data_IF_674494079184
#
_entry.id   IF_674494079184
#
_cell.length_a   1.000
_cell.length_b   1.000
_cell.length_c   1.000
_cell.angle_alpha   90.00
_cell.angle_beta   90.00
_cell.angle_gamma   90.00
#
_symmetry.space_group_name_H-M   'P 1'
#
loop_
_entity.id
_entity.type
_entity.pdbx_description
1 polymer ?
#
# COMPACT_ATOMS: atom_id res chain seq x y z
N UNK A 1 47.27 25.69 27.11
CA UNK A 1 45.67 25.55 27.75
C UNK A 1 44.70 25.17 26.47
N UNK A 2 44.92 25.13 24.87
CA UNK A 2 44.26 25.62 24.14
C UNK A 2 44.00 23.99 24.00
N UNK A 3 45.62 23.96 23.64
CA UNK A 3 45.72 22.29 23.46
C UNK A 3 45.63 21.12 24.33
N UNK A 4 45.04 21.14 25.68
CA UNK A 4 44.27 20.32 26.36
C UNK A 4 42.55 20.35 25.97
N UNK A 5 42.34 21.57 25.55
CA UNK A 5 40.59 21.51 25.44
C UNK A 5 40.51 21.03 24.54
N UNK A 6 41.33 20.82 23.11
CA UNK A 6 41.04 20.39 21.93
C UNK A 6 41.68 18.46 22.13
N UNK A 7 42.20 18.31 23.04
CA UNK A 7 42.64 17.03 23.49
C UNK A 7 41.51 16.45 24.16
N UNK A 8 40.92 17.32 25.04
CA UNK A 8 39.52 16.75 25.57
C UNK A 8 38.63 16.61 24.79
N UNK A 9 38.02 17.73 23.89
CA UNK A 9 37.40 17.63 22.67
C UNK A 9 37.25 16.23 21.75
N UNK A 10 38.56 16.28 21.79
CA UNK A 10 39.00 14.42 20.92
C UNK A 10 38.64 13.60 21.61
N UNK A 11 38.74 13.44 22.93
CA UNK A 11 38.37 12.31 23.80
C UNK A 11 37.29 12.25 23.75
N UNK A 12 36.49 12.63 24.04
CA UNK A 12 34.53 13.64 24.21
C UNK A 12 34.17 12.55 22.94
N UNK A 13 34.53 13.40 21.82
CA UNK A 13 33.92 12.93 20.38
C UNK A 13 34.65 11.10 19.66
N UNK A 14 35.59 10.97 19.85
CA UNK A 14 36.04 9.54 19.34
C UNK A 14 36.13 8.98 20.60
N UNK A 15 36.31 9.21 22.05
CA UNK A 15 36.13 7.61 23.27
C UNK A 15 35.49 7.56 23.55
N UNK A 16 34.47 8.79 23.65
CA UNK A 16 33.03 8.48 24.62
C UNK A 16 32.07 7.27 24.01
N UNK A 17 31.81 8.05 22.74
CA UNK A 17 30.87 7.56 21.52
C UNK A 17 31.16 5.57 21.37
N UNK A 18 32.07 5.29 21.29
CA UNK A 18 32.75 3.78 21.34
C UNK A 18 32.24 3.42 22.84
N UNK A 19 32.77 4.34 23.70
CA UNK A 19 32.22 3.87 25.13
C UNK A 19 30.77 3.22 25.67
N UNK A 20 29.99 4.43 25.24
CA UNK A 20 28.42 4.59 25.54
C UNK A 20 27.80 3.74 24.91
N UNK A 21 28.55 3.62 23.41
CA UNK A 21 28.15 1.79 22.84
C UNK A 21 28.21 0.30 23.36
N UNK A 22 29.23 0.72 24.20
CA UNK A 22 29.82 -0.97 25.13
C UNK A 22 29.10 -0.77 26.35
N UNK A 23 29.07 0.29 27.15
CA UNK A 23 28.35 0.43 27.71
C UNK A 23 26.80 -0.03 28.10
N UNK A 24 26.07 0.75 26.86
CA UNK A 24 24.93 0.87 26.75
C UNK A 24 24.26 -0.88 26.51
N UNK A 25 22.88 -1.29 27.38
CA UNK A 25 22.58 -2.69 27.31
C UNK A 25 22.40 -2.75 26.38
N UNK A 26 22.84 -4.27 25.47
CA UNK A 26 22.42 -4.76 24.61
C UNK A 26 20.68 -4.52 24.18
N UNK A 27 20.38 -3.82 22.99
CA UNK A 27 18.77 -3.94 23.29
C UNK A 27 18.15 -5.27 23.42
N UNK A 28 17.21 -4.93 24.03
CA UNK A 28 16.30 -6.22 24.87
C UNK A 28 16.42 -7.83 23.04
N UNK A 29 16.70 -8.44 23.55
CA UNK A 29 16.84 -9.46 22.78
C UNK A 29 15.48 -10.09 22.64
N UNK A 30 14.89 -9.17 21.26
CA UNK A 30 13.22 -9.14 20.83
C UNK A 30 12.90 -10.72 21.08
N UNK A 31 12.82 -11.79 21.29
CA UNK A 31 12.94 -13.09 21.55
C UNK A 31 11.47 -13.09 20.09
N UNK A 32 11.63 -13.26 18.96
CA UNK A 32 10.92 -13.73 17.96
C UNK A 32 9.85 -14.83 18.44
N UNK A 33 8.96 -14.74 18.25
CA UNK A 33 8.25 -16.12 18.38
C UNK A 33 8.78 -17.35 18.02
N UNK A 34 8.08 -18.40 17.55
CA UNK A 34 8.65 -19.51 16.76
C UNK A 34 7.58 -19.06 15.45
N UNK A 35 8.28 -19.31 14.34
CA UNK A 35 7.59 -19.00 12.87
C UNK A 35 6.13 -20.11 13.14
N UNK A 36 4.50 -19.13 12.98
CA UNK A 36 3.90 -19.76 13.36
C UNK A 36 3.46 -20.76 12.20
N UNK A 37 2.67 -21.70 12.45
CA UNK A 37 1.84 -22.38 11.03
C UNK A 37 1.48 -21.77 10.53
N UNK A 38 2.00 -21.68 8.83
CA UNK A 38 0.88 -21.43 7.61
C UNK A 38 0.52 -22.47 6.88
N UNK A 39 -0.47 -22.19 6.46
CA UNK A 39 -1.33 -22.48 5.88
C UNK A 39 -0.67 -22.87 4.51
N UNK A 40 0.21 -23.35 3.93
CA UNK A 40 0.67 -23.62 2.42
C UNK A 40 0.45 -23.45 1.27
N UNK A 41 -1.15 -24.11 1.38
CA UNK A 41 -2.10 -23.84 0.23
C UNK A 41 -2.73 -22.43 -0.01
N UNK A 42 -2.35 -21.47 1.29
CA UNK A 42 -2.57 -19.97 0.81
C UNK A 42 -1.15 -18.98 0.78
N UNK A 43 -0.32 -19.73 0.64
CA UNK A 43 0.75 -18.94 -0.36
C UNK A 43 1.85 -19.61 -1.53
N UNK A 44 2.31 -18.58 -1.92
CA UNK A 44 2.84 -18.83 -3.24
C UNK A 44 4.10 -19.71 -3.35
N UNK A 45 3.55 -21.02 -2.99
CA UNK A 45 5.11 -21.53 -3.08
C UNK A 45 5.06 -22.39 -4.08
N UNK A 46 6.17 -22.63 -4.68
CA UNK A 46 6.44 -23.45 -5.68
C UNK A 46 6.94 -24.91 -5.15
N UNK A 47 5.95 -26.09 -6.00
CA UNK A 47 6.08 -27.29 -5.43
C UNK A 47 7.97 -27.91 -5.32
N UNK A 48 8.63 -28.57 -4.24
CA UNK A 48 10.23 -28.56 -4.52
C UNK A 48 10.43 -28.90 -5.30
N UNK A 49 10.08 -30.05 -6.79
CA UNK A 49 10.44 -30.19 -7.82
C UNK A 49 10.03 -29.50 -9.29
N UNK A 50 9.05 -28.36 -9.17
CA UNK A 50 8.36 -27.62 -10.34
C UNK A 50 10.04 -27.00 -10.46
N UNK A 51 9.49 -26.59 -11.79
CA UNK A 51 10.77 -25.91 -12.66
C UNK A 51 10.32 -24.39 -12.55
N UNK A 52 11.17 -23.77 -12.06
CA UNK A 52 11.46 -22.59 -12.05
C UNK A 52 10.58 -21.66 -13.46
N UNK A 53 9.65 -20.47 -13.39
CA UNK A 53 8.57 -20.35 -14.57
C UNK A 53 10.04 -19.86 -15.21
N UNK A 54 9.84 -19.68 -16.56
CA UNK A 54 10.51 -18.70 -17.27
C UNK A 54 10.05 -17.29 -17.69
N UNK A 55 10.58 -16.52 -16.98
CA UNK A 55 9.78 -15.66 -16.96
C UNK A 55 10.48 -14.23 -17.69
N UNK A 56 9.91 -13.46 -17.95
CA UNK A 56 10.30 -12.27 -19.11
C UNK A 56 11.05 -11.00 -17.72
N UNK A 57 12.05 -10.38 -18.27
CA UNK A 57 12.97 -9.58 -17.56
C UNK A 57 11.64 -8.59 -17.00
N UNK A 58 11.91 -8.09 -15.77
CA UNK A 58 11.08 -6.93 -15.24
C UNK A 58 11.43 -5.83 -15.62
N UNK A 59 10.37 -5.26 -16.55
CA UNK A 59 10.64 -4.23 -16.91
C UNK A 59 9.85 -2.85 -16.51
N UNK A 60 9.10 -2.66 -15.11
CA UNK A 60 8.70 -1.91 -14.80
C UNK A 60 9.07 -0.35 -14.61
N UNK A 61 8.99 0.80 -13.92
CA UNK A 61 9.49 1.98 -13.87
C UNK A 61 8.70 2.11 -12.76
N UNK A 62 10.14 2.55 -11.75
CA UNK A 62 9.65 2.71 -10.18
C UNK A 62 9.81 4.55 -9.70
N UNK A 63 8.86 4.55 -9.09
CA UNK A 63 8.79 6.35 -8.58
C UNK A 63 8.48 6.23 -7.00
N UNK A 64 9.77 7.18 -6.20
CA UNK A 64 9.24 6.80 -4.69
C UNK A 64 8.53 8.13 -4.14
N UNK A 65 7.05 7.27 -4.00
CA UNK A 65 6.11 8.32 -3.50
C UNK A 65 6.27 8.96 -1.84
N UNK A 66 6.80 7.92 -0.97
CA UNK A 66 6.91 8.57 0.29
C UNK A 66 8.10 7.15 0.77
N UNK A 67 9.22 7.59 1.31
CA UNK A 67 9.65 7.35 2.44
C UNK A 67 9.86 6.72 3.39
N UNK A 68 9.15 7.37 4.17
CA UNK A 68 8.30 6.36 5.72
C UNK A 68 6.84 7.38 5.34
N UNK A 69 6.25 5.99 5.21
CA UNK A 69 6.39 4.59 4.95
C UNK A 69 6.90 4.51 3.39
N UNK A 70 8.02 3.65 2.92
CA UNK A 70 8.30 3.23 2.12
C UNK A 70 6.94 2.94 1.05
N UNK A 71 6.90 3.89 0.39
CA UNK A 71 5.43 3.91 -1.03
C UNK A 71 6.33 3.79 -2.25
N UNK A 72 5.58 3.13 -3.06
CA UNK A 72 6.64 3.02 -4.18
C UNK A 72 5.36 2.68 -5.01
N UNK A 73 5.37 4.16 -6.12
CA UNK A 73 4.52 3.52 -7.83
C UNK A 73 4.88 3.04 -8.83
N UNK A 74 4.61 2.00 -9.08
CA UNK A 74 4.82 0.94 -10.07
C UNK A 74 4.24 1.37 -11.52
N UNK A 75 4.95 1.78 -12.61
CA UNK A 75 4.28 1.88 -14.06
C UNK A 75 4.58 1.16 -14.64
N UNK A 76 3.62 0.18 -15.36
CA UNK A 76 3.56 -1.31 -16.05
C UNK A 76 3.98 -2.30 -15.04
N UNK A 77 3.81 -2.81 -14.06
CA UNK A 77 4.32 -3.45 -13.33
C UNK A 77 3.62 -5.15 -13.82
N UNK A 78 2.31 -4.95 -13.99
CA UNK A 78 1.98 -6.01 -15.28
C UNK A 78 1.69 -5.75 -16.49
N UNK A 79 2.02 -6.79 -17.45
CA UNK A 79 2.20 -6.90 -18.54
C UNK A 79 1.11 -6.90 -19.28
N UNK A 80 0.44 -6.55 -20.58
CA UNK A 80 -1.04 -6.51 -20.46
C UNK A 80 -1.38 -7.76 -21.27
N UNK A 81 -0.53 -9.02 -21.44
CA UNK A 81 -0.67 -10.43 -21.73
C UNK A 81 -0.41 -11.08 -20.43
N UNK A 82 -0.01 -10.72 -19.42
CA UNK A 82 -0.55 -11.21 -17.71
C UNK A 82 -1.51 -10.96 -17.51
N UNK A 83 -2.48 -9.56 -17.71
CA UNK A 83 -3.79 -9.02 -17.79
C UNK A 83 -4.76 -9.72 -18.02
N UNK A 84 -4.53 -9.71 -19.25
CA UNK A 84 -5.61 -10.85 -20.18
C UNK A 84 -5.76 -12.06 -19.65
N UNK A 85 -4.47 -12.68 -19.19
CA UNK A 85 -4.44 -14.01 -18.84
C UNK A 85 -5.24 -14.13 -17.21
N UNK A 86 -4.84 -13.04 -16.45
CA UNK A 86 -5.49 -13.38 -15.30
C UNK A 86 -6.99 -12.95 -15.12
N UNK A 87 -7.24 -11.82 -16.24
CA UNK A 87 -9.31 -11.82 -16.31
C UNK A 87 -9.62 -13.04 -16.69
N UNK A 88 -9.02 -13.76 -17.81
CA UNK A 88 -9.64 -15.31 -18.74
C UNK A 88 -9.68 -16.12 -17.36
N UNK A 89 -7.99 -16.31 -16.05
CA UNK A 89 -8.44 -16.95 -14.98
C UNK A 89 -9.40 -17.16 -14.43
N UNK A 90 -9.89 -15.80 -14.06
CA UNK A 90 -10.55 -15.39 -12.69
C UNK A 90 -12.08 -15.34 -12.92
N UNK A 91 -12.43 -15.32 -14.60
CA UNK A 91 -14.14 -15.55 -15.23
C UNK A 91 -15.11 -16.51 -14.83
N UNK A 92 -14.63 -18.00 -14.54
CA UNK A 92 -15.07 -19.12 -13.67
C UNK A 92 -15.25 -18.99 -12.16
N UNK A 93 -14.15 -18.06 -11.53
CA UNK A 93 -14.04 -18.32 -10.54
C UNK A 93 -14.47 -17.20 -9.54
N UNK A 94 -15.14 -15.94 -9.44
CA UNK A 94 -15.69 -15.16 -8.88
C UNK A 94 -16.68 -15.29 -8.45
N UNK A 95 -16.07 -15.02 -6.79
CA UNK A 95 -17.82 -14.70 -5.07
C UNK A 95 -17.47 -14.01 -4.97
N UNK A 96 -18.65 -13.71 -4.26
CA UNK A 96 -19.01 -12.36 -2.84
C UNK A 96 -17.46 -12.81 -2.05
N UNK A 97 -16.75 -11.61 -2.04
CA UNK A 97 -15.84 -11.42 -0.95
C UNK A 97 -16.20 -11.27 0.36
N UNK A 98 -15.84 -11.87 1.16
CA UNK A 98 -15.84 -11.87 2.34
C UNK A 98 -14.53 -11.03 3.71
N UNK A 99 -15.19 -10.40 4.75
CA UNK A 99 -14.14 -9.53 5.52
C UNK A 99 -13.75 -10.68 6.52
N UNK A 100 -12.59 -10.42 7.08
CA UNK A 100 -12.20 -11.39 8.88
C UNK A 100 -11.56 -10.28 9.64
N UNK A 101 -12.12 -10.55 10.76
CA UNK A 101 -11.72 -9.26 11.77
C UNK A 101 -11.00 -10.51 12.61
N UNK A 102 -10.14 -12.14 12.44
CA UNK A 102 -9.67 -12.61 13.11
C UNK A 102 -10.35 -14.04 14.26
N UNK A 103 -11.36 -13.43 14.37
CA UNK A 103 -12.42 -14.26 15.25
C UNK A 103 -13.39 -14.81 14.36
N UNK A 104 -14.04 -14.19 13.08
CA UNK A 104 -14.94 -14.32 12.44
C UNK A 104 -14.98 -14.01 10.82
N UNK A 105 -15.62 -15.04 9.46
CA UNK A 105 -15.26 -14.47 8.33
C UNK A 105 -16.80 -14.36 8.61
N UNK A 106 -17.49 -12.77 7.78
CA UNK A 106 -18.17 -12.78 7.35
C UNK A 106 -18.31 -11.63 6.29
N UNK A 107 -19.63 -12.27 5.53
CA UNK A 107 -19.84 -11.35 4.04
C UNK A 107 -20.41 -9.75 4.77
N UNK A 108 -20.11 -9.06 4.76
CA UNK A 108 -20.73 -7.40 5.05
C UNK A 108 -20.50 -6.39 4.11
N UNK A 109 -21.78 -6.66 3.07
CA UNK A 109 -21.44 -5.15 2.15
C UNK A 109 -21.68 -3.99 2.37
N UNK A 110 -21.63 -3.69 3.70
CA UNK A 110 -21.46 -1.90 4.17
C UNK A 110 -19.63 -1.87 4.67
N UNK A 111 -18.90 -2.97 4.37
CA UNK A 111 -17.71 -2.95 5.26
C UNK A 111 -16.80 -3.29 3.22
N UNK A 112 -17.47 -3.95 2.50
CA UNK A 112 -16.57 -4.50 1.79
C UNK A 112 -17.91 -4.75 0.24
N UNK A 113 -17.80 -4.31 -0.73
CA UNK A 113 -18.29 -4.60 -1.97
C UNK A 113 -17.47 -5.81 -3.18
N UNK A 114 -17.54 -6.77 -2.98
CA UNK A 114 -16.87 -6.95 -4.16
C UNK A 114 -16.61 -8.52 -4.78
N UNK A 115 -16.45 -8.99 -5.53
CA UNK A 115 -15.94 -10.46 -5.96
C UNK A 115 -14.78 -10.41 -5.90
N UNK A 116 -14.28 -11.55 -5.40
CA UNK A 116 -12.47 -12.26 -5.65
C UNK A 116 -12.45 -13.43 -6.07
N UNK A 117 -11.36 -13.62 -7.11
CA UNK A 117 -11.39 -15.19 -7.77
C UNK A 117 -9.47 -15.39 -7.03
N UNK A 118 -10.15 -16.25 -6.52
CA UNK A 118 -8.19 -17.02 -6.27
C UNK A 118 -7.44 -17.61 -7.18
N UNK A 119 -6.42 -16.88 -7.91
CA UNK A 119 -5.88 -17.34 -9.33
C UNK A 119 -5.25 -18.40 -9.31
N UNK A 120 -5.48 -19.96 -10.30
CA UNK A 120 -4.12 -20.49 -10.00
C UNK A 120 -3.20 -19.97 -10.26
N UNK A 121 -1.95 -21.00 -9.41
CA UNK A 121 -0.69 -20.46 -10.56
C UNK A 121 -0.23 -21.24 -11.51
N UNK A 122 -0.46 -20.43 -12.65
CA UNK A 122 -0.23 -21.12 -14.12
C UNK A 122 0.93 -20.18 -14.08
N UNK A 123 1.83 -20.66 -15.22
CA UNK A 123 3.49 -19.74 -15.64
C UNK A 123 3.56 -17.93 -15.56
N UNK A 124 2.46 -17.40 -15.94
CA UNK A 124 2.21 -16.11 -16.19
C UNK A 124 1.90 -14.87 -14.51
N UNK A 125 1.19 -16.43 -13.76
CA UNK A 125 0.68 -15.69 -11.87
C UNK A 125 1.78 -15.99 -11.40
N UNK A 126 2.67 -17.33 -12.02
CA UNK A 126 3.89 -16.95 -10.84
C UNK A 126 5.11 -16.32 -11.00
N UNK A 127 4.87 -15.92 -12.40
CA UNK A 127 5.96 -14.85 -13.04
C UNK A 127 5.51 -13.43 -12.08
N UNK A 128 4.33 -12.99 -11.97
CA UNK A 128 3.86 -11.95 -10.96
C UNK A 128 4.30 -12.00 -9.56
N UNK A 129 4.15 -13.36 -9.23
CA UNK A 129 4.74 -13.87 -7.56
C UNK A 129 6.06 -13.58 -7.66
N UNK A 130 7.16 -13.66 -8.21
CA UNK A 130 8.32 -13.64 -8.34
C UNK A 130 8.88 -12.61 -8.37
N UNK A 131 8.06 -11.48 -9.44
CA UNK A 131 8.33 -9.99 -9.81
C UNK A 131 7.68 -9.45 -8.38
N UNK A 132 7.65 -9.44 -7.98
CA UNK A 132 6.42 -9.53 -6.18
C UNK A 132 7.18 -9.57 -5.17
N UNK A 133 8.03 -10.50 -5.64
CA UNK A 133 9.09 -11.23 -4.29
C UNK A 133 10.29 -10.17 -4.58
N UNK A 134 11.06 -10.16 -6.04
CA UNK A 134 12.04 -9.44 -6.73
C UNK A 134 12.23 -8.02 -5.86
N UNK A 135 10.72 -7.24 -6.18
CA UNK A 135 11.01 -6.24 -5.79
C UNK A 135 11.31 -5.75 -4.32
N UNK A 136 11.10 -6.80 -3.77
CA UNK A 136 11.08 -6.41 -2.40
C UNK A 136 12.53 -7.50 -2.01
N UNK A 137 13.49 -7.79 -2.84
CA UNK A 137 14.80 -8.18 -2.75
C UNK A 137 14.98 -9.25 -1.90
N UNK A 138 13.88 -10.77 -2.09
CA UNK A 138 13.78 -12.02 -1.70
C UNK A 138 14.64 -11.87 -0.26
N UNK A 139 13.78 -11.57 0.74
CA UNK A 139 13.69 -11.05 2.27
C UNK A 139 13.54 -12.53 2.29
N UNK A 140 14.43 -12.97 3.42
CA UNK A 140 14.58 -14.36 4.09
C UNK A 140 12.91 -14.26 5.02
N UNK A 141 12.29 -15.78 4.96
CA UNK A 141 11.69 -15.62 5.91
C UNK A 141 9.95 -14.49 5.70
N UNK A 142 10.05 -14.10 4.47
CA UNK A 142 9.20 -14.05 3.62
C UNK A 142 8.61 -14.13 2.22
N UNK A 143 7.03 -14.44 2.58
CA UNK A 143 6.25 -15.48 1.52
C UNK A 143 5.26 -14.19 0.72
N UNK A 144 4.96 -14.42 -0.47
CA UNK A 144 3.91 -14.04 -0.98
C UNK A 144 3.09 -15.04 -1.09
N UNK A 145 1.33 -14.41 -0.51
CA UNK A 145 0.51 -14.92 -0.17
C UNK A 145 -0.39 -15.41 -1.84
N UNK A 146 -0.84 -16.11 -2.07
CA UNK A 146 -1.62 -16.49 -3.43
C UNK A 146 -2.56 -15.66 -4.08
N UNK A 147 -2.25 -15.21 -5.32
CA UNK A 147 -2.36 -14.11 -6.00
C UNK A 147 -4.43 -14.36 -6.02
N UNK A 148 -5.00 -12.56 -5.52
CA UNK A 148 -6.33 -12.97 -5.57
C UNK A 148 -6.65 -12.01 -6.35
N UNK A 149 -7.54 -11.66 -7.35
CA UNK A 149 -8.07 -10.76 -8.57
C UNK A 149 -9.34 -10.40 -7.49
N UNK A 150 -9.36 -9.14 -7.81
CA UNK A 150 -10.34 -8.38 -7.22
C UNK A 150 -11.55 -7.38 -8.19
N UNK A 151 -13.00 -7.92 -8.19
CA UNK A 151 -13.62 -7.70 -9.21
C UNK A 151 -14.84 -6.61 -8.13
N UNK A 152 -14.89 -5.00 -8.64
CA UNK A 152 -15.41 -3.73 -8.13
C UNK A 152 -16.71 -3.30 -9.53
N UNK A 153 -17.84 -3.44 -9.40
CA UNK A 153 -18.74 -2.87 -10.15
C UNK A 153 -19.29 -1.59 -9.24
N UNK A 154 -20.05 -1.27 -10.13
CA UNK A 154 -20.46 0.26 -9.30
C UNK A 154 -21.23 0.64 -8.09
N UNK A 155 -20.61 1.16 -7.05
CA UNK A 155 -21.18 1.12 -5.93
C UNK A 155 -19.95 0.56 -4.66
N UNK A 156 -19.47 -0.58 -5.36
CA UNK A 156 -18.13 -1.21 -4.99
C UNK A 156 -17.00 -1.02 -4.62
N UNK A 157 -16.58 -1.44 -3.66
CA UNK A 157 -15.32 -0.64 -2.27
C UNK A 157 -15.40 -1.62 -1.16
N UNK A 158 -14.43 -1.23 -0.73
CA UNK A 158 -13.70 -1.88 0.35
C UNK A 158 -13.11 -0.73 1.35
N UNK A 159 -13.86 -0.59 2.55
CA UNK A 159 -13.44 0.54 3.75
C UNK A 159 -12.08 0.81 4.35
N UNK A 160 -11.99 1.58 4.78
CA UNK A 160 -10.69 1.64 5.15
C UNK A 160 -10.34 0.71 6.19
N UNK A 161 -9.35 0.19 6.20
CA UNK A 161 -8.60 -1.04 6.50
C UNK A 161 -7.04 -0.77 7.04
N UNK A 162 -6.52 -1.72 7.61
CA UNK A 162 -5.45 -2.20 7.90
C UNK A 162 -5.01 -3.41 6.88
N UNK A 163 -4.16 -3.90 6.29
CA UNK A 163 -3.80 -4.87 5.51
C UNK A 163 -3.39 -6.12 6.63
N UNK A 164 -2.72 -5.26 7.47
CA UNK A 164 -1.98 -6.38 8.64
C UNK A 164 -2.68 -6.09 9.82
N UNK A 165 -2.52 -7.33 10.66
CA UNK A 165 -3.64 -7.87 12.21
C UNK A 165 -2.17 -7.88 13.27
N UNK A 166 -2.60 -7.42 14.44
CA UNK A 166 -1.63 -7.20 15.60
C UNK A 166 -0.09 -8.05 15.15
N UNK A 167 0.63 -7.44 15.81
CA UNK A 167 2.44 -7.56 15.42
C UNK A 167 2.73 -8.54 16.75
N UNK A 168 2.18 -9.72 17.51
CA UNK A 168 1.93 -10.70 18.34
C UNK A 168 2.86 -11.99 17.66
N UNK A 169 4.07 -11.82 18.29
CA UNK A 169 5.00 -12.89 18.37
C UNK A 169 6.03 -12.03 16.57
N UNK A 170 5.70 -11.18 16.40
CA UNK A 170 6.95 -10.43 15.40
C UNK A 170 6.48 -11.13 14.04
N UNK A 171 5.23 -11.38 13.45
CA UNK A 171 4.53 -11.69 12.49
C UNK A 171 3.74 -11.14 11.66
N UNK A 172 3.50 -10.98 10.53
CA UNK A 172 2.18 -10.37 10.08
C UNK A 172 2.76 -10.37 8.24
N UNK A 173 1.78 -9.71 7.51
CA UNK A 173 1.66 -9.10 6.26
C UNK A 173 2.44 -7.82 6.14
N UNK A 174 3.95 -7.78 6.09
CA UNK A 174 5.13 -6.60 5.97
C UNK A 174 4.63 -5.82 4.83
N UNK A 175 4.32 -6.01 3.93
CA UNK A 175 3.91 -5.46 2.61
C UNK A 175 3.02 -5.74 1.85
N UNK A 176 2.51 -4.60 1.13
CA UNK A 176 0.96 -5.14 0.33
C UNK A 176 1.53 -4.22 -0.99
N UNK A 177 1.35 -4.83 -2.11
CA UNK A 177 0.89 -4.21 -3.70
C UNK A 177 -0.64 -4.34 -3.53
N UNK A 178 -1.07 -3.23 -4.22
CA UNK A 178 -2.18 -3.34 -5.16
C UNK A 178 -1.85 -2.86 -6.24
N UNK A 179 -1.58 -3.38 -7.41
CA UNK A 179 -1.75 -3.60 -8.67
C UNK A 179 -3.09 -3.79 -9.36
N UNK A 180 -4.25 -2.75 -10.90
CA UNK A 180 -4.79 -2.47 -11.23
C UNK A 180 -4.36 -3.73 -12.81
N UNK A 181 -5.55 -4.49 -12.74
CA UNK A 181 -5.66 -5.61 -14.04
C UNK A 181 -6.40 -4.83 -14.75
N UNK A 182 -7.45 -4.60 -14.39
CA UNK A 182 -8.36 -3.92 -15.64
C UNK A 182 -9.57 -2.47 -14.95
N UNK A 183 -9.55 -1.62 -15.54
CA UNK A 183 -10.24 -0.27 -14.80
C UNK A 183 -10.07 0.83 -15.99
N UNK A 184 -10.30 0.62 -17.40
CA UNK A 184 -10.28 1.61 -18.85
C UNK A 184 -11.23 2.20 -18.56
N UNK A 185 -11.33 3.97 -18.46
CA UNK A 185 -12.49 4.52 -18.04
C UNK A 185 -13.65 4.47 -17.09
N UNK A 186 -13.03 3.95 -15.85
CA UNK A 186 -13.84 3.77 -14.74
C UNK A 186 -13.81 5.24 -13.79
N UNK A 187 -14.77 5.24 -13.61
CA UNK A 187 -14.97 6.95 -12.66
C UNK A 187 -14.82 6.26 -11.16
N UNK A 188 -13.80 7.21 -9.86
CA UNK A 188 -13.81 6.69 -9.07
C UNK A 188 -13.50 5.16 -9.14
N UNK A 189 -13.64 4.14 -7.95
CA UNK A 189 -12.81 2.98 -7.43
C UNK A 189 -10.95 3.33 -7.13
N UNK A 190 -10.58 4.73 -6.74
CA UNK A 190 -9.24 4.72 -6.88
C UNK A 190 -8.77 4.25 -5.11
N UNK A 191 -7.83 3.91 -5.33
CA UNK A 191 -6.80 3.70 -3.49
C UNK A 191 -6.82 4.33 -3.21
N UNK A 192 -7.42 5.03 -1.72
CA UNK A 192 -6.88 5.92 -1.02
C UNK A 192 -6.12 5.64 0.21
N UNK A 193 -5.22 6.60 0.42
CA UNK A 193 -4.41 6.54 1.68
C UNK A 193 -4.76 7.91 2.56
N UNK A 194 -5.58 8.21 3.38
CA UNK A 194 -6.32 9.60 3.94
C UNK A 194 -4.95 9.99 5.19
N UNK A 195 -4.23 8.99 5.46
CA UNK A 195 -3.04 9.85 6.37
C UNK A 195 -1.80 10.05 5.19
N UNK A 196 -1.15 9.58 4.42
CA UNK A 196 -0.38 10.18 3.01
C UNK A 196 -0.28 11.76 2.83
N UNK A 197 0.73 12.64 3.15
CA UNK A 197 1.07 13.70 2.60
C UNK A 197 0.60 13.68 1.43
N UNK A 198 -0.41 14.50 0.67
CA UNK A 198 -0.75 15.03 -0.31
C UNK A 198 0.43 15.50 -1.39
N UNK A 199 0.71 14.98 -2.92
CA UNK A 199 1.60 15.42 -4.16
C UNK A 199 0.96 15.91 -4.84
N UNK A 200 1.52 16.28 -5.58
CA UNK A 200 0.79 17.55 -6.91
C UNK A 200 1.91 17.96 -8.33
N UNK A 201 1.27 18.31 -8.76
CA UNK A 201 2.54 18.77 -10.28
C UNK A 201 2.57 16.95 -10.76
N UNK A 202 3.63 16.75 -11.35
CA UNK A 202 3.97 15.36 -12.21
C UNK A 202 2.95 14.23 -11.36
N UNK A 203 2.95 14.51 -10.12
CA UNK A 203 2.05 13.22 -9.57
C UNK A 203 0.83 13.18 -9.86
N UNK A 204 -0.22 14.38 -10.45
CA UNK A 204 -1.24 13.90 -11.06
C UNK A 204 -1.45 13.27 -12.17
N UNK A 205 -0.71 12.39 -12.16
CA UNK A 205 -1.04 11.59 -13.78
C UNK A 205 -1.35 10.40 -13.44
N UNK A 206 -1.11 10.46 -11.53
CA UNK A 206 -0.95 8.88 -11.08
C UNK A 206 -2.02 9.21 -10.06
N UNK A 207 -2.31 10.08 -9.25
CA UNK A 207 -3.00 10.71 -8.13
C UNK A 207 -4.13 11.55 -8.64
N UNK A 208 -4.99 11.13 -7.94
CA UNK A 208 -6.00 12.30 -8.16
C UNK A 208 -5.63 13.83 -7.71
N UNK A 209 -5.61 14.87 -8.43
CA UNK A 209 -5.52 16.51 -7.55
C UNK A 209 -6.85 17.21 -8.04
N UNK A 210 -6.54 17.78 -7.01
CA UNK A 210 -8.14 19.36 -6.94
C UNK A 210 -8.01 20.07 -8.18
N UNK A 211 -9.37 19.96 -9.02
CA UNK A 211 -9.11 20.60 -10.07
C UNK A 211 -9.27 19.70 -11.11
N UNK A 212 -9.53 18.50 -11.06
CA UNK A 212 -9.82 17.47 -12.56
C UNK A 212 -11.36 16.49 -12.07
N UNK A 213 -12.07 17.18 -11.09
CA UNK A 213 -13.34 16.54 -10.75
C UNK A 213 -14.23 17.32 -10.39
N UNK A 214 -14.49 18.19 -10.41
CA UNK A 214 -15.54 19.51 -10.24
C UNK A 214 -16.42 20.03 -11.61
N UNK A 215 -16.88 18.82 -12.42
CA UNK A 215 -17.75 19.23 -13.48
C UNK A 215 -18.87 18.66 -13.48
N UNK A 216 -19.99 19.23 -12.83
CA UNK A 216 -21.41 18.97 -12.98
C UNK A 216 -21.82 18.61 -11.70
N UNK A 217 -22.32 19.21 -10.64
CA UNK A 217 -23.13 19.72 -9.79
C UNK A 217 -23.39 21.44 -9.64
N UNK A 218 -24.43 21.53 -10.36
CA UNK A 218 -25.01 22.73 -10.47
C UNK A 218 -25.93 22.92 -9.67
N UNK A 219 -24.95 23.78 -8.48
CA UNK A 219 -25.30 24.91 -7.21
C UNK A 219 -26.08 25.74 -7.51
N UNK A 220 -27.19 25.92 -7.37
CA UNK A 220 -28.29 27.08 -7.89
C UNK A 220 -27.81 28.08 -7.09
N UNK A 221 -27.59 29.12 -7.69
CA UNK A 221 -27.43 30.65 -7.17
C UNK A 221 -28.75 31.16 -6.37
N UNK A 222 -28.89 31.15 -5.19
CA UNK A 222 -29.61 32.02 -4.91
C UNK A 222 -29.20 33.36 -4.66
N UNK A 223 -29.70 34.59 -4.91
CA UNK A 223 -28.87 36.14 -4.88
C UNK A 223 -29.35 36.42 -3.56
N UNK A 224 -28.49 37.27 -2.71
CA UNK A 224 -29.25 38.08 -1.51
C UNK A 224 -27.81 38.94 -1.31
N UNK A 225 -28.13 40.43 -2.30
CA UNK A 225 -27.51 41.71 -1.54
C UNK A 225 -27.95 42.17 -0.52
N UNK A 226 -27.02 42.37 0.24
CA UNK A 226 -26.95 43.70 1.18
C UNK A 226 -25.60 44.34 1.61
N UNK A 227 -25.22 45.49 1.57
CA UNK A 227 -23.63 46.07 2.07
C UNK A 227 -23.83 46.62 3.45
N UNK A 228 -22.38 46.85 3.72
CA UNK A 228 -22.07 48.16 4.38
C UNK A 228 -20.88 47.98 5.18
N UNK A 229 -19.48 48.30 5.19
CA UNK A 229 -19.14 49.27 6.17
C UNK A 229 -18.39 48.77 7.07
N UNK A 230 -16.51 48.52 7.01
CA UNK A 230 -15.60 49.07 7.65
C UNK A 230 -14.56 47.97 7.83
N UNK A 231 -13.23 48.98 8.15
CA UNK A 231 -11.96 48.28 8.47
C UNK A 231 -11.69 47.65 9.49
N UNK A 232 -11.06 46.14 9.73
CA UNK A 232 -10.38 45.42 10.79
C UNK A 232 -9.36 44.23 9.84
N UNK A 233 -8.38 44.78 9.59
CA UNK A 233 -7.17 44.20 9.50
C UNK A 233 -7.00 42.99 10.31
N UNK A 234 -6.78 41.86 10.51
CA UNK A 234 -6.08 40.75 11.13
C UNK A 234 -6.73 38.47 10.95
N UNK A 235 -5.58 38.75 10.16
CA UNK A 235 -5.63 36.95 10.40
C UNK A 235 -6.28 36.41 9.46
N UNK A 236 -6.82 36.73 8.01
CA UNK A 236 -7.66 35.78 7.40
C UNK A 236 -6.55 34.11 7.00
N UNK A 237 -6.42 33.32 8.07
CA UNK A 237 -5.99 31.85 7.85
C UNK A 237 -7.33 31.31 7.49
N UNK A 238 -7.44 31.53 6.28
CA UNK A 238 -8.74 30.68 5.75
C UNK A 238 -7.80 29.38 5.20
N UNK A 239 -6.95 28.68 6.27
CA UNK A 239 -7.21 27.55 5.81
C UNK A 239 -8.67 26.54 5.09
N UNK A 240 -8.93 26.88 4.50
CA UNK A 240 -9.89 25.06 3.72
C UNK A 240 -8.68 24.63 3.97
N UNK A 241 -8.73 23.79 4.59
CA UNK A 241 -8.42 22.54 5.29
C UNK A 241 -7.86 21.75 3.85
N UNK A 242 -6.48 21.90 3.54
CA UNK A 242 -6.32 21.11 2.76
C UNK A 242 -6.50 19.17 2.86
N UNK A 243 -7.11 19.10 2.22
CA UNK A 243 -7.63 17.48 2.21
C UNK A 243 -5.94 16.75 2.17
N UNK A 244 -5.47 16.32 3.39
CA UNK A 244 -4.72 15.63 3.56
C UNK A 244 -5.27 14.17 2.97
N UNK A 245 -4.18 13.10 2.71
CA UNK A 245 -4.16 12.25 1.78
C UNK A 245 -4.02 11.76 0.48
N UNK A 246 -4.05 10.66 0.03
CA UNK A 246 -3.88 10.60 -1.40
C UNK A 246 -4.67 9.61 -1.89
N UNK A 247 -5.33 9.83 -3.25
CA UNK A 247 -6.16 8.47 -4.04
C UNK A 247 -5.39 8.28 -5.27
N UNK A 248 -4.72 7.25 -5.31
CA UNK A 248 -4.08 6.41 -6.49
C UNK A 248 -5.21 6.31 -7.46
N UNK A 249 -5.15 6.87 -8.73
CA UNK A 249 -6.00 6.85 -10.17
C UNK A 249 -5.82 5.04 -10.73
N UNK A 250 -7.01 4.23 -10.54
CA UNK A 250 -6.47 3.33 -11.32
C UNK A 250 -6.44 3.40 -12.57
N UNK A 251 -5.11 2.91 -12.95
CA UNK A 251 -4.07 3.04 -13.99
C UNK A 251 -4.15 1.20 -14.48
N UNK A 252 -4.85 0.57 -15.26
CA UNK A 252 -4.39 -1.00 -16.00
C UNK A 252 -2.86 -1.00 -16.29
N UNK A 253 -2.55 -2.05 -15.39
CA UNK A 253 -1.05 -2.54 -15.53
C UNK A 253 0.36 -2.13 -14.31
N UNK A 254 -0.79 -0.38 -14.13
CA UNK A 254 0.20 -0.08 -13.26
C UNK A 254 0.13 -0.70 -11.24
N UNK A 255 0.95 -0.46 -10.15
CA UNK A 255 0.34 -0.64 -9.13
C UNK A 255 1.10 0.27 -8.12
N UNK A 256 0.38 0.42 -7.16
CA UNK A 256 1.06 0.92 -5.19
C UNK A 256 1.30 -0.18 -4.39
N UNK A 257 2.78 0.20 -4.35
CA UNK A 257 3.52 -0.87 -3.00
C UNK A 257 3.73 0.01 -1.79
N UNK A 258 3.71 -0.84 -0.93
CA UNK A 258 3.88 -0.02 0.18
C UNK A 258 4.40 -0.90 1.51
N UNK A 259 5.20 -0.81 2.48
CA UNK A 259 5.18 -1.42 3.64
C UNK A 259 4.48 -1.04 4.27
N UNK A 260 3.91 -2.26 5.38
CA UNK A 260 3.45 -2.21 6.35
C UNK A 260 3.77 -1.79 8.19
N UNK A 261 5.04 -1.96 8.00
CA UNK A 261 5.87 -1.63 9.06
C UNK A 261 6.99 -1.09 9.48
N UNK A 262 7.25 -0.10 10.41
CA UNK A 262 8.55 0.42 10.76
C UNK A 262 9.54 -0.32 10.76
N UNK A 263 10.87 0.31 9.72
CA UNK A 263 12.34 -0.83 9.88
C UNK A 263 12.78 -0.69 10.63
N UNK A 264 12.48 0.66 12.16
CA UNK A 264 13.05 0.44 13.64
C UNK A 264 13.45 -0.33 14.43
N UNK A 265 12.71 -1.72 14.31
CA UNK A 265 12.79 -3.11 15.07
C UNK A 265 11.27 -2.75 16.14
N UNK A 266 10.82 -1.64 16.47
CA UNK A 266 9.62 -1.62 17.15
C UNK A 266 8.37 -2.43 17.01
N UNK A 267 8.52 -3.04 15.64
CA UNK A 267 7.38 -3.59 15.12
C UNK A 267 6.13 -3.00 15.43
N UNK A 268 6.14 -1.61 15.10
CA UNK A 268 5.17 -0.79 15.54
C UNK A 268 4.49 -0.88 13.59
N UNK A 269 3.09 -0.90 12.90
CA UNK A 269 2.93 -0.72 12.07
C UNK A 269 2.57 0.65 11.71
N UNK A 270 2.55 1.16 10.18
CA UNK A 270 2.29 2.61 9.54
C UNK A 270 1.18 3.05 9.82
N UNK A 271 0.26 4.19 10.66
CA UNK A 271 -0.72 4.87 10.78
C UNK A 271 -0.76 4.92 9.13
N UNK A 272 -0.11 5.62 8.77
CA UNK A 272 -0.09 6.05 7.33
C UNK A 272 -0.56 5.35 6.59
N UNK A 273 -0.48 3.96 6.66
CA UNK A 273 -0.79 2.25 5.28
C UNK A 273 -2.30 2.53 6.13
N UNK A 274 -2.87 3.12 6.41
CA UNK A 274 -4.39 3.33 6.77
C UNK A 274 -5.24 3.12 5.48
N UNK A 275 -6.09 2.82 4.70
CA UNK A 275 -6.44 2.89 3.17
C UNK A 275 -7.54 2.08 2.78
N UNK A 276 -8.38 2.48 1.37
CA UNK A 276 -9.54 2.31 1.28
C UNK A 276 -9.49 1.73 -0.55
N UNK A 277 -10.72 0.99 -0.40
CA UNK A 277 -10.81 1.51 -2.25
C UNK A 277 -11.81 2.07 -2.21
N UNK A 278 -11.34 3.00 -2.75
CA UNK A 278 -12.94 4.08 -2.66
C UNK A 278 -14.13 3.44 -3.48
N UNK A 279 -15.44 3.92 -3.85
CA UNK A 279 -16.83 3.33 -4.33
C UNK A 279 -16.11 3.61 -6.07
N UNK A 280 -16.68 2.88 -6.73
CA UNK A 280 -16.88 3.08 -8.28
C UNK A 280 -18.05 3.24 -8.76
N UNK A 281 -17.52 4.44 -8.89
CA UNK A 281 -19.21 5.10 -9.48
C UNK A 281 -19.28 4.92 -10.92
N UNK A 282 -18.79 4.73 -11.92
CA UNK A 282 -19.42 4.19 -13.37
C UNK A 282 -18.01 3.22 -13.98
N UNK A 283 -18.48 2.51 -14.68
CA UNK A 283 -17.39 0.93 -15.21
C UNK A 283 -17.13 0.17 -13.96
N UNK A 284 -16.07 -0.71 -14.69
CA UNK A 284 -15.56 -2.38 -13.27
C UNK A 284 -14.49 -1.81 -13.17
N UNK A 285 -13.97 -1.92 -12.24
CA UNK A 285 -12.80 -1.96 -11.81
C UNK A 285 -12.02 -3.33 -11.33
N UNK A 286 -10.75 -3.93 -11.45
CA UNK A 286 -10.66 -5.32 -11.24
C UNK A 286 -9.19 -4.97 -10.49
N UNK A 287 -8.77 -4.99 -9.42
CA UNK A 287 -7.67 -4.89 -8.66
C UNK A 287 -6.73 -6.42 -8.62
N UNK A 288 -5.80 -6.69 -8.18
CA UNK A 288 -4.99 -7.79 -7.86
C UNK A 288 -4.02 -7.33 -6.38
N UNK A 289 -4.34 -8.20 -5.06
CA UNK A 289 -3.64 -8.10 -4.17
C UNK A 289 -2.64 -8.52 -4.25
N UNK A 290 -1.42 -8.45 -3.56
CA UNK A 290 -0.31 -9.29 -3.57
C UNK A 290 0.43 -8.68 -2.13
N UNK A 291 0.28 -9.75 -1.27
CA UNK A 291 0.00 -9.82 0.54
C UNK A 291 1.86 -10.34 0.16
N UNK A 292 2.61 -9.68 1.58
CA UNK A 292 3.55 -10.45 1.57
C UNK A 292 3.77 -11.35 3.14
N UNK A 293 3.41 -11.61 3.54
CA UNK A 293 3.47 -12.70 4.94
C UNK A 293 4.85 -12.58 5.40
N UNK A 294 5.66 -12.62 6.44
CA UNK A 294 7.20 -12.52 6.93
C UNK A 294 6.91 -12.13 8.23
N UNK A 295 8.48 -12.05 8.81
CA UNK A 295 8.84 -11.66 9.54
C UNK A 295 8.61 -9.92 9.78
N UNK A 296 8.23 -9.46 11.34
CA UNK A 296 8.81 -7.90 10.87
C UNK A 296 10.40 -7.60 11.93
N UNK A 297 10.84 -6.93 10.95
CA UNK A 297 11.95 -6.29 11.18
C UNK A 297 12.06 -5.21 11.63
#
# INVERSE_FOLDING_TARGET
MISYLVGLVAFLLFALGPLTQWLSPAPPSSSYAPRPFLNASHLALDDADAPAPDCAPDAYAAHIYSRQPLVLYLEGFLTEEERAHMLEESAPLWTPSQTSNGATTAHDPAARLSDVALLPRTRAVRCVERRAAALQGWRPAVWVERLRTQRYGPGGHYRHHFDWASSGGGWSRVSSVMAWVAGEGVVGGGTEFPRLAARRGAWCRFVECEGEGEDGSDGEGEDGSDGGGEEGAAGGETQAARKEGVVFKVIPGNAVYWENFRPDGSRRGWDESWHAGLPVKEGVKVGLNIWSWGRIE
#
